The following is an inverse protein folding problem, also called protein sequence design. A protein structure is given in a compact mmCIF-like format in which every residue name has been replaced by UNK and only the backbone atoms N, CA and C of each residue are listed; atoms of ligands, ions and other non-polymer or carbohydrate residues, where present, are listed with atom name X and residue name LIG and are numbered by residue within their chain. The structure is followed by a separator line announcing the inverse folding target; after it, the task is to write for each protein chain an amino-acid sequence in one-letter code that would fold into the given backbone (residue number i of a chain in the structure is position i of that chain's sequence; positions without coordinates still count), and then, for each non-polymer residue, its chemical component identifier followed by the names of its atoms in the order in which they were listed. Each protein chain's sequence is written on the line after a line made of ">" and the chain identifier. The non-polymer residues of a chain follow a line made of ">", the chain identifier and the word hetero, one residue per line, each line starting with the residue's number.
data_IF_258129871820
#
_entry.id   IF_258129871820
#
_cell.length_a   1.000
_cell.length_b   1.000
_cell.length_c   1.000
_cell.angle_alpha   90.00
_cell.angle_beta   90.00
_cell.angle_gamma   90.00
#
_symmetry.space_group_name_H-M   'P 1'
#
loop_
_entity.id
_entity.type
_entity.pdbx_description
1 polymer ?
#
# COMPACT_ATOMS: atom_id res chain seq x y z
N UNK A 1 63.42 48.09 23.61
CA UNK A 1 62.48 48.67 23.07
C UNK A 1 61.59 47.56 22.89
N UNK A 2 60.75 46.83 22.96
CA UNK A 2 60.30 45.31 23.16
C UNK A 2 58.39 46.06 22.52
N UNK A 3 58.15 45.47 21.68
CA UNK A 3 56.72 45.66 20.75
C UNK A 3 56.08 44.04 21.17
N UNK A 4 55.02 44.40 21.98
CA UNK A 4 53.78 43.54 22.26
C UNK A 4 53.00 43.10 21.00
N UNK A 5 52.83 42.02 20.99
CA UNK A 5 52.01 40.79 20.48
C UNK A 5 50.96 41.02 20.96
N UNK A 6 49.44 41.80 20.34
CA UNK A 6 48.54 41.02 20.19
C UNK A 6 47.64 40.17 19.59
N UNK A 7 47.59 39.10 20.32
CA UNK A 7 46.71 37.37 19.79
C UNK A 7 45.54 38.55 20.03
N UNK A 8 44.75 38.49 18.65
CA UNK A 8 43.60 38.38 18.39
C UNK A 8 42.30 37.38 18.78
N UNK A 9 41.20 37.02 19.73
CA UNK A 9 40.55 36.27 20.28
C UNK A 9 39.44 36.03 18.84
N UNK A 10 38.86 34.53 18.40
CA UNK A 10 38.15 34.29 17.36
C UNK A 10 37.04 34.00 18.61
N UNK A 11 36.23 35.69 18.04
CA UNK A 11 34.52 34.68 18.54
C UNK A 11 33.62 33.59 17.63
N UNK A 12 33.57 32.82 18.96
CA UNK A 12 33.26 31.58 18.34
C UNK A 12 32.14 30.86 19.46
N UNK A 13 31.15 32.01 19.06
CA UNK A 13 30.06 31.36 20.06
C UNK A 13 28.49 31.41 19.49
N UNK A 14 27.76 31.80 18.79
CA UNK A 14 25.81 31.76 19.08
C UNK A 14 25.53 30.67 17.86
N UNK A 15 25.97 29.63 17.47
CA UNK A 15 25.01 28.37 16.60
C UNK A 15 24.17 27.56 17.20
N UNK A 16 24.12 27.26 18.69
CA UNK A 16 23.65 26.58 20.07
C UNK A 16 22.34 26.41 19.77
N UNK A 17 21.39 28.09 20.43
CA UNK A 17 20.09 28.23 20.60
C UNK A 17 18.83 27.42 19.40
N UNK A 18 19.64 27.63 18.68
CA UNK A 18 18.60 26.67 17.19
C UNK A 18 18.50 25.46 16.77
N UNK A 19 19.89 24.40 17.20
CA UNK A 19 18.97 23.15 17.19
C UNK A 19 18.30 22.50 18.34
N UNK A 20 18.60 23.43 19.59
CA UNK A 20 17.63 22.54 20.62
C UNK A 20 16.09 22.94 20.41
N UNK A 21 15.73 23.90 19.68
CA UNK A 21 14.49 24.85 19.28
C UNK A 21 13.78 23.55 18.47
N UNK A 22 14.79 23.03 17.63
CA UNK A 22 14.19 21.98 16.29
C UNK A 22 14.04 21.06 16.91
N UNK A 23 14.85 20.96 17.78
CA UNK A 23 14.67 19.07 18.44
C UNK A 23 13.48 19.02 18.97
N UNK A 24 13.52 20.30 19.74
CA UNK A 24 12.15 20.20 20.69
C UNK A 24 10.84 19.77 20.27
N UNK A 25 10.80 20.95 18.58
CA UNK A 25 9.84 20.50 17.64
C UNK A 25 9.48 19.48 17.09
N UNK A 26 10.30 18.72 16.70
CA UNK A 26 10.47 17.11 16.42
C UNK A 26 9.83 16.52 17.43
N UNK A 27 10.09 16.26 18.71
CA UNK A 27 10.14 15.58 19.92
C UNK A 27 8.52 15.77 19.81
N UNK A 28 7.77 16.87 20.13
CA UNK A 28 6.27 16.98 20.20
C UNK A 28 5.76 16.44 19.08
N UNK A 29 6.11 16.44 17.70
CA UNK A 29 5.67 16.27 16.69
C UNK A 29 5.27 14.37 16.82
N UNK A 30 6.84 14.33 16.79
CA UNK A 30 6.87 12.43 17.48
C UNK A 30 5.59 11.87 18.14
N UNK A 31 5.46 12.85 19.16
CA UNK A 31 4.56 12.37 20.15
C UNK A 31 3.21 12.76 19.98
N UNK A 32 2.51 13.66 19.62
CA UNK A 32 1.25 13.61 18.34
C UNK A 32 1.13 12.20 17.58
N UNK A 33 2.01 12.35 17.04
CA UNK A 33 2.00 11.04 16.10
C UNK A 33 1.83 9.75 16.91
N UNK A 34 2.47 9.97 18.01
CA UNK A 34 2.56 8.52 18.33
C UNK A 34 1.05 8.45 19.20
N UNK A 35 0.62 9.04 20.03
CA UNK A 35 -0.92 9.58 20.50
C UNK A 35 -1.86 8.80 18.98
N UNK A 36 -1.89 9.59 18.27
CA UNK A 36 -2.40 9.36 16.85
C UNK A 36 -2.86 7.61 16.55
N UNK A 37 -1.22 7.30 16.57
CA UNK A 37 -1.03 5.63 16.37
C UNK A 37 -1.96 5.04 17.06
N UNK A 38 -2.04 5.37 18.25
CA UNK A 38 -2.03 4.38 19.38
C UNK A 38 -3.38 3.49 19.58
N UNK A 39 -4.52 4.45 18.79
CA UNK A 39 -5.86 4.03 18.33
C UNK A 39 -5.57 2.31 16.90
N UNK A 40 -4.54 2.46 16.17
CA UNK A 40 -4.45 1.88 15.34
C UNK A 40 -4.42 0.37 15.31
N UNK A 41 -5.08 -1.05 14.65
CA UNK A 41 -4.86 -2.51 14.63
C UNK A 41 -3.48 -2.50 14.31
N UNK A 42 -2.94 -3.94 15.14
CA UNK A 42 -1.77 -4.81 15.25
C UNK A 42 -0.97 -4.10 14.00
N UNK A 43 -1.44 -4.61 12.77
CA UNK A 43 -1.20 -4.43 11.52
C UNK A 43 -0.41 -3.25 10.81
N UNK A 44 -1.97 -2.35 10.64
CA UNK A 44 -1.04 -0.72 10.75
C UNK A 44 -0.16 -0.42 11.26
N UNK A 45 -0.24 -0.96 12.90
CA UNK A 45 1.07 0.12 14.04
C UNK A 45 1.85 -0.72 13.65
N UNK A 46 2.30 -2.01 13.14
CA UNK A 46 3.58 -2.49 12.36
C UNK A 46 4.09 -1.97 11.19
N UNK A 47 3.04 -1.87 10.68
CA UNK A 47 4.03 -1.51 9.00
C UNK A 47 4.17 0.11 9.17
N UNK A 48 3.70 0.87 10.27
CA UNK A 48 3.86 2.23 10.36
C UNK A 48 5.51 2.27 11.17
N UNK A 49 5.37 1.52 11.59
CA UNK A 49 6.79 1.15 12.62
C UNK A 49 8.19 0.55 11.17
N UNK A 50 7.67 0.24 10.34
CA UNK A 50 8.92 -0.42 9.23
C UNK A 50 8.81 1.03 8.38
N UNK A 51 8.27 2.39 8.34
CA UNK A 51 8.45 3.49 7.26
C UNK A 51 9.61 4.53 8.01
N UNK A 52 10.32 4.92 6.87
CA UNK A 52 11.71 5.35 7.15
C UNK A 52 11.12 6.93 7.75
N UNK A 53 11.55 7.51 8.58
CA UNK A 53 11.34 9.18 8.90
C UNK A 53 10.16 9.34 9.32
N UNK A 54 9.83 10.18 10.33
CA UNK A 54 8.91 10.80 10.59
C UNK A 54 7.65 11.19 9.61
N UNK A 55 8.08 12.40 8.97
CA UNK A 55 7.65 12.54 7.69
C UNK A 55 6.38 11.75 6.72
N UNK A 56 7.22 10.59 6.42
CA UNK A 56 6.32 9.16 5.75
C UNK A 56 5.60 8.53 6.61
N UNK A 57 6.26 8.64 7.62
CA UNK A 57 5.16 7.60 8.94
C UNK A 57 3.79 8.35 8.88
N UNK A 58 3.82 9.74 9.61
CA UNK A 58 2.79 10.91 9.04
C UNK A 58 1.94 10.49 7.80
N UNK A 59 2.33 10.62 7.14
CA UNK A 59 1.91 10.70 5.55
C UNK A 59 0.64 9.35 5.62
N UNK A 60 1.34 8.20 6.18
CA UNK A 60 0.56 6.90 6.20
C UNK A 60 -0.10 6.37 6.78
N UNK A 61 0.42 6.92 7.89
CA UNK A 61 -1.05 7.24 9.20
C UNK A 61 -2.33 7.66 9.01
N UNK A 62 -2.16 8.96 7.97
CA UNK A 62 -3.18 9.59 7.67
C UNK A 62 -4.10 8.36 6.60
N UNK A 63 -3.43 7.88 6.42
CA UNK A 63 -4.42 7.14 5.20
C UNK A 63 -4.59 5.72 6.26
N UNK A 64 -4.11 5.10 6.91
CA UNK A 64 -4.66 3.95 8.06
C UNK A 64 -6.00 4.76 8.83
N UNK A 65 -5.47 5.64 9.31
CA UNK A 65 -6.61 6.30 9.78
C UNK A 65 -8.23 7.23 9.22
N UNK A 66 -7.60 7.47 7.78
CA UNK A 66 -8.86 7.37 6.71
C UNK A 66 -9.15 5.97 6.02
N UNK A 67 -8.80 4.48 6.53
CA UNK A 67 -9.22 3.57 5.57
C UNK A 67 -10.37 3.13 6.63
N UNK A 68 -9.95 3.15 7.89
CA UNK A 68 -11.03 2.53 9.36
C UNK A 68 -10.32 1.08 9.15
N UNK A 69 -11.62 0.42 9.11
CA UNK A 69 -11.24 -1.26 9.10
C UNK A 69 -10.50 -2.15 8.16
N UNK A 70 -9.38 -2.37 7.98
CA UNK A 70 -8.04 -2.69 6.93
C UNK A 70 -8.20 -4.20 6.98
N UNK A 71 -9.04 -5.30 7.81
CA UNK A 71 -8.66 -6.29 7.60
C UNK A 71 -8.56 -7.07 6.13
N UNK A 72 -10.14 -6.97 5.70
CA UNK A 72 -9.67 -7.96 4.43
C UNK A 72 -9.08 -7.09 3.00
N UNK A 73 -8.57 -5.68 3.18
CA UNK A 73 -8.39 -5.18 2.49
C UNK A 73 -6.58 -5.16 2.65
N UNK A 74 -5.88 -5.88 3.77
CA UNK A 74 -4.69 -5.94 4.27
C UNK A 74 -3.72 -6.77 3.36
N UNK A 75 -2.78 -5.93 2.68
CA UNK A 75 -1.71 -6.65 1.77
C UNK A 75 -0.80 -7.96 2.58
N UNK A 76 -1.17 -9.04 1.97
CA UNK A 76 0.17 -10.43 2.32
C UNK A 76 1.62 -9.93 2.61
N UNK A 77 2.20 -10.44 3.55
CA UNK A 77 3.87 -10.70 3.17
C UNK A 77 4.18 -11.07 2.87
N UNK A 78 5.47 -11.24 2.17
CA UNK A 78 6.36 -12.30 1.25
C UNK A 78 6.09 -13.54 1.64
N UNK A 79 5.91 -13.92 2.89
CA UNK A 79 5.69 -15.29 3.43
C UNK A 79 4.03 -15.84 2.45
N UNK A 80 2.96 -15.38 3.08
CA UNK A 80 2.02 -15.57 3.38
C UNK A 80 1.33 -15.19 1.42
N UNK A 81 2.59 -14.24 0.74
CA UNK A 81 2.39 -14.33 -1.07
C UNK A 81 2.89 -16.06 -1.25
N UNK A 82 4.22 -16.43 -0.68
CA UNK A 82 4.83 -17.76 -0.95
C UNK A 82 4.09 -18.90 -0.60
N UNK A 83 2.73 -18.72 0.47
CA UNK A 83 2.06 -19.80 0.60
C UNK A 83 1.07 -19.36 0.12
N UNK A 84 0.56 -18.28 -0.34
CA UNK A 84 -0.75 -18.46 -1.66
C UNK A 84 -0.28 -19.01 -3.45
N UNK A 85 0.86 -18.95 -3.50
CA UNK A 85 1.01 -19.23 -5.06
C UNK A 85 1.33 -20.63 -4.97
N UNK A 86 1.65 -21.50 -3.84
CA UNK A 86 1.26 -22.98 -3.80
C UNK A 86 -0.26 -23.51 -3.38
N UNK A 87 -1.01 -22.67 -3.51
CA UNK A 87 -2.07 -22.90 -3.17
C UNK A 87 -2.96 -23.13 -4.26
N UNK A 88 -4.64 -24.49 -4.26
CA UNK A 88 -5.60 -24.27 -5.22
C UNK A 88 -5.94 -23.03 -5.60
N UNK A 89 -6.18 -22.11 -4.71
CA UNK A 89 -6.66 -20.84 -4.68
C UNK A 89 -5.96 -19.84 -5.90
N UNK A 90 -4.51 -20.11 -6.02
CA UNK A 90 -3.92 -19.28 -6.77
C UNK A 90 -3.90 -20.08 -8.25
N UNK A 91 -4.08 -21.45 -8.09
CA UNK A 91 -4.02 -22.08 -9.45
C UNK A 91 -5.58 -21.69 -10.03
N UNK A 92 -7.06 -21.71 -9.44
CA UNK A 92 -7.90 -21.45 -10.03
C UNK A 92 -7.98 -19.76 -10.25
N UNK A 93 -7.00 -18.77 -9.58
CA UNK A 93 -7.22 -17.43 -9.84
C UNK A 93 -6.45 -17.71 -11.53
N UNK A 94 -5.13 -18.23 -11.45
CA UNK A 94 -4.35 -18.86 -13.10
C UNK A 94 -5.35 -19.01 -13.86
N UNK A 95 -6.01 -20.12 -13.86
CA UNK A 95 -7.32 -20.39 -14.63
C UNK A 95 -8.63 -19.55 -15.10
N UNK A 96 -8.40 -18.22 -14.14
CA UNK A 96 -9.63 -17.56 -14.42
C UNK A 96 -8.54 -15.97 -15.45
N UNK A 97 -7.79 -15.70 -15.22
CA UNK A 97 -6.93 -15.12 -16.15
C UNK A 97 -6.18 -15.63 -17.29
N UNK A 98 -6.24 -16.88 -17.28
CA UNK A 98 -6.01 -17.61 -18.65
C UNK A 98 -7.19 -17.66 -19.39
N UNK A 99 -8.47 -17.99 -18.79
CA UNK A 99 -9.59 -17.59 -19.57
C UNK A 99 -9.62 -16.59 -20.15
N UNK A 100 -10.12 -15.57 -19.56
CA UNK A 100 -9.99 -13.91 -19.66
C UNK A 100 -9.00 -13.46 -20.79
N UNK A 101 -7.74 -14.18 -21.06
CA UNK A 101 -6.73 -13.87 -21.97
C UNK A 101 -7.08 -14.22 -23.26
N UNK A 102 -7.65 -15.84 -23.31
CA UNK A 102 -8.20 -16.83 -24.18
C UNK A 102 -9.12 -15.57 -25.20
N UNK A 103 -10.08 -15.59 -24.46
CA UNK A 103 -11.31 -14.87 -24.60
C UNK A 103 -11.44 -13.58 -25.64
N UNK A 104 -10.48 -12.54 -24.94
CA UNK A 104 -10.17 -11.29 -25.74
C UNK A 104 -9.10 -11.55 -26.28
N UNK A 105 -8.12 -12.42 -26.84
CA UNK A 105 -7.47 -12.88 -27.82
C UNK A 105 -8.52 -13.24 -29.23
N UNK A 106 -9.30 -13.93 -28.60
CA UNK A 106 -10.01 -14.75 -29.51
C UNK A 106 -11.75 -13.27 -30.02
N UNK A 107 -11.53 -12.73 -29.39
CA UNK A 107 -12.61 -11.33 -29.87
C UNK A 107 -11.51 -9.89 -30.78
N UNK A 108 -10.35 -10.21 -30.03
CA UNK A 108 -9.36 -9.48 -30.85
C UNK A 108 -8.18 -9.78 -31.51
N UNK A 109 -8.77 -10.00 -33.29
CA UNK A 109 -7.47 -10.81 -33.45
C UNK A 109 -6.28 -9.95 -33.89
N UNK A 110 -4.58 -10.60 -33.31
CA UNK A 110 -4.07 -9.85 -33.48
C UNK A 110 -3.51 -8.87 -31.91
N UNK A 111 -4.17 -9.12 -31.14
CA UNK A 111 -3.71 -8.82 -29.99
C UNK A 111 -4.11 -10.28 -28.37
N UNK A 112 -3.23 -9.44 -27.37
CA UNK A 112 -2.77 -10.24 -26.28
C UNK A 112 -3.36 -9.45 -25.03
N UNK A 113 -3.68 -10.18 -23.67
CA UNK A 113 -3.77 -9.29 -22.98
C UNK A 113 -2.66 -10.01 -21.65
N UNK A 114 -1.68 -9.12 -21.00
CA UNK A 114 -0.87 -9.50 -20.62
C UNK A 114 -1.46 -8.95 -18.75
N UNK A 115 -1.18 -9.78 -17.88
CA UNK A 115 -1.28 -9.35 -16.44
C UNK A 115 0.15 -9.82 -15.55
N UNK A 116 0.24 -8.52 -14.43
CA UNK A 116 1.08 -9.36 -13.45
C UNK A 116 0.61 -9.73 -12.69
N UNK A 117 0.44 -11.36 -12.65
CA UNK A 117 0.55 -13.02 -12.03
C UNK A 117 0.43 -12.36 -9.95
N UNK A 118 1.71 -11.85 -9.80
CA UNK A 118 2.50 -11.75 -8.20
C UNK A 118 1.89 -10.69 -7.77
N UNK A 119 1.25 -11.26 -6.53
CA UNK A 119 0.72 -10.31 -5.59
C UNK A 119 1.84 -9.51 -4.92
N UNK A 120 1.52 -8.04 -4.91
CA UNK A 120 2.68 -7.12 -4.08
C UNK A 120 2.62 -6.97 -2.80
N UNK A 121 3.54 -7.61 -2.46
CA UNK A 121 3.80 -7.81 -0.68
C UNK A 121 3.58 -6.66 -0.17
N UNK A 122 3.33 -6.69 1.25
CA UNK A 122 3.74 -5.53 2.00
C UNK A 122 5.34 -4.91 2.22
N UNK A 123 6.03 -6.57 2.31
CA UNK A 123 7.14 -6.05 2.19
C UNK A 123 7.92 -4.54 0.94
N UNK A 124 7.43 -5.57 -0.41
CA UNK A 124 7.83 -4.43 -1.48
C UNK A 124 7.27 -3.29 -1.25
N UNK A 125 5.92 -2.93 -0.90
CA UNK A 125 5.08 -1.55 -0.43
C UNK A 125 6.20 -1.00 0.19
N UNK A 126 6.72 -1.59 1.51
CA UNK A 126 6.93 -0.32 2.26
C UNK A 126 8.30 0.25 2.02
N UNK A 127 9.25 -0.68 1.00
CA UNK A 127 10.53 -0.67 0.19
C UNK A 127 10.22 0.81 -0.51
N UNK A 128 9.42 0.31 -1.48
CA UNK A 128 8.35 1.29 -2.41
C UNK A 128 7.78 2.97 -1.89
N UNK A 129 7.52 2.60 -0.78
CA UNK A 129 6.72 3.96 0.12
C UNK A 129 8.41 4.30 0.27
N UNK A 130 9.24 3.79 0.86
CA UNK A 130 10.54 4.53 1.61
C UNK A 130 10.82 5.05 0.49
N UNK A 131 11.00 4.68 -0.95
CA UNK A 131 12.21 4.83 -1.30
C UNK A 131 11.69 5.82 -2.96
N UNK A 132 10.27 6.32 -2.56
CA UNK A 132 9.53 6.66 -3.37
C UNK A 132 9.66 7.92 -3.47
N UNK A 133 9.77 9.07 -4.37
CA UNK A 133 10.47 10.37 -4.84
C UNK A 133 8.56 11.50 -4.23
N UNK A 134 7.94 10.95 -4.91
CA UNK A 134 6.83 11.87 -4.83
C UNK A 134 5.99 12.02 -3.30
N UNK A 135 6.01 10.61 -2.73
CA UNK A 135 5.80 10.54 -1.65
C UNK A 135 6.63 10.98 -0.20
N UNK A 136 8.04 11.13 -0.50
CA UNK A 136 8.72 11.83 0.16
C UNK A 136 8.34 13.70 0.05
N UNK A 137 8.23 13.64 -0.47
CA UNK A 137 7.39 15.58 -1.23
C UNK A 137 6.16 15.50 -0.58
N UNK A 138 5.27 14.86 -0.66
CA UNK A 138 3.76 14.95 0.06
C UNK A 138 4.17 14.83 2.03
N UNK A 139 5.06 13.92 1.97
CA UNK A 139 5.56 13.80 3.83
C UNK A 139 5.89 14.65 4.19
N UNK A 140 6.86 15.49 3.23
CA UNK A 140 7.86 16.48 4.44
C UNK A 140 6.85 18.31 4.10
N UNK A 141 5.75 17.97 2.78
CA UNK A 141 4.73 18.97 3.03
C UNK A 141 3.84 18.72 3.85
N UNK A 142 3.79 17.58 4.62
CA UNK A 142 2.61 17.47 5.35
C UNK A 142 3.06 17.49 6.86
N UNK A 143 4.52 17.10 6.91
CA UNK A 143 5.48 17.36 8.26
C UNK A 143 5.23 19.01 8.62
N UNK A 144 5.51 19.80 7.86
CA UNK A 144 5.72 21.01 7.78
C UNK A 144 4.23 21.78 8.54
N UNK A 145 3.40 21.47 7.72
CA UNK A 145 1.98 21.69 8.51
C UNK A 145 1.71 20.99 9.66
N UNK A 146 1.67 20.10 10.21
CA UNK A 146 1.25 19.31 11.30
C UNK A 146 2.04 19.62 11.90
N UNK A 147 3.53 19.84 12.56
CA UNK A 147 4.19 20.88 13.61
C UNK A 147 3.22 21.87 14.20
N UNK A 148 2.44 22.51 13.27
CA UNK A 148 1.72 23.82 13.53
C UNK A 148 0.53 23.14 14.61
N UNK A 149 0.05 22.16 13.79
CA UNK A 149 -1.08 21.68 14.32
C UNK A 149 -1.34 20.85 15.20
N UNK A 150 0.36 20.42 15.46
CA UNK A 150 0.35 19.35 16.98
C UNK A 150 0.64 19.99 17.86
N UNK A 151 0.90 21.07 17.67
CA UNK A 151 1.02 22.55 18.71
C UNK A 151 -0.21 23.21 19.33
N UNK A 152 -0.99 23.43 17.98
CA UNK A 152 -2.26 24.34 18.36
C UNK A 152 -3.41 23.77 19.35
N UNK A 153 -3.14 22.07 18.39
CA UNK A 153 -4.54 21.08 19.17
C UNK A 153 -3.73 20.11 19.39
N UNK A 154 -3.44 19.49 20.28
CA UNK A 154 -2.42 17.80 20.19
C UNK A 154 -3.45 16.93 20.58
N UNK A 155 -4.81 17.44 20.94
CA UNK A 155 -5.92 16.64 21.10
C UNK A 155 -6.72 16.23 20.25
N UNK A 156 -6.60 17.25 19.19
CA UNK A 156 -7.84 16.91 18.08
C UNK A 156 -6.58 16.46 16.73
N UNK A 157 -5.49 16.12 16.97
CA UNK A 157 -4.45 15.87 16.02
C UNK A 157 -4.83 15.23 14.96
N UNK A 158 -5.29 13.73 15.56
CA UNK A 158 -5.62 12.78 14.58
C UNK A 158 -6.96 13.02 14.11
N UNK A 159 -7.34 13.69 13.78
CA UNK A 159 -9.03 14.68 13.19
C UNK A 159 -8.13 14.94 12.26
N UNK A 160 -6.93 16.21 12.24
CA UNK A 160 -6.25 17.44 11.47
C UNK A 160 -5.70 15.99 10.41
N UNK A 161 -4.79 15.43 10.81
CA UNK A 161 -4.26 14.02 10.50
C UNK A 161 -4.97 13.81 9.38
N UNK A 162 -6.19 12.97 9.77
CA UNK A 162 -7.20 12.57 8.81
C UNK A 162 -7.97 13.62 7.80
N UNK A 163 -8.27 14.37 8.03
CA UNK A 163 -8.84 15.10 7.29
C UNK A 163 -7.32 16.44 5.91
N UNK A 164 -6.18 16.30 6.86
CA UNK A 164 -5.38 16.99 5.63
C UNK A 164 -5.39 16.39 4.02
N UNK A 165 -5.21 17.14 2.91
CA UNK A 165 -4.54 16.25 1.71
C UNK A 165 -4.11 16.91 1.02
N UNK A 166 -2.85 16.04 0.56
CA UNK A 166 -1.64 16.56 -0.27
C UNK A 166 -2.26 17.17 -1.47
N UNK A 167 -1.31 18.12 -1.82
CA UNK A 167 -0.93 19.28 -3.05
C UNK A 167 0.09 18.97 -3.36
N UNK A 168 0.87 18.37 -4.24
CA UNK A 168 -0.15 17.44 -4.86
C UNK A 168 -0.68 15.96 -4.29
N UNK A 169 -0.85 15.11 -4.90
CA UNK A 169 -1.07 14.06 -3.97
C UNK A 169 -0.02 12.69 -4.23
N UNK A 170 -0.13 11.88 -3.21
CA UNK A 170 0.97 10.90 -3.42
C UNK A 170 0.60 9.93 -4.38
N UNK A 171 1.13 9.52 -5.25
CA UNK A 171 1.01 8.52 -6.53
C UNK A 171 1.13 7.23 -5.89
N UNK A 172 1.11 6.96 -4.53
CA UNK A 172 1.21 5.08 -4.30
C UNK A 172 0.44 5.30 -2.60
N UNK A 173 -0.48 4.24 -3.22
CA UNK A 173 -1.05 3.87 -1.53
C UNK A 173 -0.15 3.52 -0.72
N UNK A 174 -0.64 4.05 0.51
CA UNK A 174 0.22 3.34 1.85
C UNK A 174 0.55 2.11 1.85
N UNK A 175 1.65 1.51 2.58
CA UNK A 175 1.96 0.36 2.71
C UNK A 175 0.66 -0.45 3.55
N UNK A 176 0.22 -1.61 2.90
CA UNK A 176 -0.53 -2.54 3.24
C UNK A 176 -1.99 -2.52 2.61
N UNK A 177 -2.57 -1.37 2.49
CA UNK A 177 -3.84 -0.41 1.61
C UNK A 177 -4.55 -0.92 0.38
N UNK A 178 -3.26 -1.68 -0.62
CA UNK A 178 -3.31 -1.99 -1.58
C UNK A 178 -4.31 -3.39 -2.04
N UNK A 179 -5.14 -3.39 -2.86
CA UNK A 179 -6.45 -4.67 -3.36
C UNK A 179 -5.11 -5.61 -3.97
N UNK A 180 -4.04 -4.89 -5.05
CA UNK A 180 -3.30 -6.23 -5.09
C UNK A 180 -1.99 -7.19 -4.34
N UNK A 181 -2.49 -6.49 -3.05
CA UNK A 181 -1.66 -6.96 -1.91
C UNK A 181 -2.10 -8.66 -1.70
N UNK A 182 -3.03 -8.88 -2.19
CA UNK A 182 -4.04 -10.05 -1.69
C UNK A 182 -4.36 -11.20 -2.72
N UNK A 183 -3.53 -10.92 -4.51
CA UNK A 183 -3.98 -11.11 -5.93
C UNK A 183 -5.49 -11.24 -5.87
N UNK A 184 -6.27 -10.28 -5.23
CA UNK A 184 -7.68 -9.78 -5.40
C UNK A 184 -7.63 -9.01 -6.64
N UNK A 185 -7.29 -8.32 -7.05
CA UNK A 185 -7.01 -7.71 -7.67
C UNK A 185 -6.05 -7.59 -9.19
N UNK A 186 -6.34 -7.61 -10.41
CA UNK A 186 -5.20 -7.64 -11.57
C UNK A 186 -5.43 -6.30 -12.13
N UNK A 187 -4.34 -5.78 -13.03
CA UNK A 187 -4.31 -5.31 -13.84
C UNK A 187 -3.78 -5.47 -15.35
N UNK A 188 -5.16 -5.61 -16.16
CA UNK A 188 -4.37 -5.80 -17.46
C UNK A 188 -4.20 -4.94 -18.23
N UNK A 189 -2.94 -5.79 -19.31
CA UNK A 189 -2.44 -4.79 -20.36
C UNK A 189 -2.67 -5.12 -21.81
N UNK A 190 -3.04 -4.22 -22.69
CA UNK A 190 -3.12 -4.62 -23.91
C UNK A 190 -1.58 -5.03 -24.84
N UNK A 191 -1.71 -6.03 -25.43
CA UNK A 191 -0.20 -6.11 -25.97
C UNK A 191 -0.21 -6.32 -27.91
N UNK A 192 0.41 -5.71 -28.58
CA UNK A 192 0.08 -6.56 -30.41
C UNK A 192 1.31 -6.57 -30.53
N UNK A 193 1.30 -8.29 -30.02
CA UNK A 193 3.05 -8.72 -30.44
C UNK A 193 3.85 -8.18 -29.16
N UNK A 194 4.37 -7.89 -29.38
CA UNK A 194 5.44 -7.30 -28.40
C UNK A 194 5.24 -5.78 -27.67
N UNK A 195 4.35 -5.06 -28.59
CA UNK A 195 4.29 -3.82 -28.67
C UNK A 195 2.74 -3.14 -27.40
N UNK A 196 3.60 -3.01 -26.61
CA UNK A 196 2.49 -1.94 -25.76
C UNK A 196 1.46 -1.17 -25.90
N UNK A 197 0.35 -1.61 -26.51
CA UNK A 197 -0.93 -0.84 -26.73
C UNK A 197 -1.59 0.33 -25.71
N UNK A 198 -1.81 -0.70 -24.69
CA UNK A 198 -2.30 0.28 -23.45
C UNK A 198 -2.05 -0.63 -22.52
N UNK A 199 -0.99 0.24 -21.42
CA UNK A 199 -0.31 0.16 -20.21
C UNK A 199 -1.29 0.73 -18.82
N UNK A 200 -0.76 0.31 -17.47
CA UNK A 200 -1.09 0.98 -16.08
C UNK A 200 -0.85 2.27 -16.03
N UNK A 201 -0.46 2.62 -17.78
CA UNK A 201 -0.41 4.99 -16.94
C UNK A 201 -1.66 5.62 -17.01
N UNK A 202 -1.98 6.13 -15.89
CA UNK A 202 -3.08 6.93 -15.72
C UNK A 202 -3.27 8.18 -16.32
N UNK A 203 -1.89 8.52 -16.87
CA UNK A 203 -2.02 9.86 -18.12
C UNK A 203 -2.69 9.80 -19.23
N UNK A 204 -2.15 8.37 -19.74
CA UNK A 204 -2.75 7.94 -20.98
C UNK A 204 -4.10 7.24 -20.89
N UNK A 205 -4.80 6.81 -20.00
CA UNK A 205 -6.11 6.50 -19.76
C UNK A 205 -7.18 6.82 -21.19
N UNK A 206 -7.16 8.36 -21.16
CA UNK A 206 -8.23 8.58 -22.55
C UNK A 206 -7.65 8.26 -23.96
N UNK A 207 -6.26 9.04 -23.81
CA UNK A 207 -5.58 8.34 -25.28
C UNK A 207 -5.83 6.71 -25.58
N UNK A 208 -5.45 5.81 -25.00
CA UNK A 208 -4.96 4.73 -25.38
C UNK A 208 -6.69 4.02 -25.11
N UNK A 209 -6.62 4.06 -23.61
CA UNK A 209 -7.89 3.16 -23.20
C UNK A 209 -9.37 3.28 -23.62
N UNK A 210 -9.54 4.70 -23.52
CA UNK A 210 -10.98 5.40 -23.80
C UNK A 210 -11.08 5.52 -25.52
N UNK A 211 -10.13 6.34 -26.32
CA UNK A 211 -10.40 6.54 -27.97
C UNK A 211 -9.73 5.54 -27.91
N UNK A 212 -8.69 4.54 -27.85
CA UNK A 212 -8.13 3.24 -28.75
C UNK A 212 -9.18 2.18 -28.26
N UNK A 213 -10.26 2.56 -27.56
CA UNK A 213 -11.10 1.92 -27.32
C UNK A 213 -10.72 0.24 -26.52
N UNK A 214 -9.98 -0.03 -25.82
CA UNK A 214 -9.28 -0.91 -24.74
C UNK A 214 -10.37 -1.50 -24.13
N UNK A 215 -10.98 -0.16 -23.10
CA UNK A 215 -11.40 -0.26 -21.92
C UNK A 215 -13.18 -0.64 -22.45
N UNK A 216 -13.85 -0.83 -23.02
CA UNK A 216 -14.56 -1.53 -23.55
C UNK A 216 -14.62 -2.57 -24.18
N UNK A 217 -13.44 -2.83 -25.09
CA UNK A 217 -13.48 -4.08 -25.22
C UNK A 217 -12.63 -5.54 -24.32
N UNK A 218 -12.29 -5.10 -23.12
CA UNK A 218 -11.83 -5.71 -21.97
C UNK A 218 -13.11 -6.08 -21.11
N UNK A 219 -13.93 -4.61 -20.96
CA UNK A 219 -15.38 -4.52 -20.53
C UNK A 219 -15.89 -5.89 -20.55
N UNK A 220 -15.92 -5.96 -22.14
CA UNK A 220 -17.28 -7.01 -22.69
C UNK A 220 -16.40 -8.21 -22.17
N UNK A 221 -15.46 -8.37 -22.46
CA UNK A 221 -14.76 -10.26 -22.02
C UNK A 221 -15.09 -10.01 -20.51
N UNK A 222 -14.80 -9.58 -19.35
CA UNK A 222 -14.57 -9.17 -17.88
C UNK A 222 -16.14 -9.80 -18.02
N UNK A 223 -17.57 -9.09 -18.05
CA UNK A 223 -18.69 -8.75 -18.44
C UNK A 223 -19.25 -10.44 -18.06
N UNK A 224 -18.60 -11.59 -19.23
CA UNK A 224 -18.95 -12.87 -19.50
C UNK A 224 -18.27 -13.70 -17.82
N UNK A 225 -17.34 -13.35 -17.35
CA UNK A 225 -16.88 -13.68 -16.51
C UNK A 225 -17.14 -13.61 -14.93
N UNK A 226 -17.95 -15.12 -14.11
CA UNK A 226 -17.89 -14.94 -12.81
C UNK A 226 -17.17 -13.92 -11.84
N UNK A 227 -15.91 -14.31 -12.18
CA UNK A 227 -14.88 -14.46 -11.40
C UNK A 227 -13.92 -13.03 -11.28
N UNK A 228 -14.65 -12.11 -12.01
CA UNK A 228 -13.49 -10.67 -12.56
C UNK A 228 -15.09 -9.98 -11.84
N UNK A 229 -14.52 -8.23 -11.36
CA UNK A 229 -15.78 -7.57 -10.92
C UNK A 229 -14.91 -6.05 -11.45
N UNK A 230 -15.19 -5.26 -12.04
CA UNK A 230 -15.18 -3.77 -12.33
C UNK A 230 -15.61 -3.59 -14.08
N UNK A 231 -14.15 -2.07 -14.08
CA UNK A 231 -13.44 -1.94 -13.53
C UNK A 231 -13.59 -0.97 -12.59
N UNK A 232 -12.24 -0.66 -11.74
CA UNK A 232 -12.34 0.52 -10.69
C UNK A 232 -12.57 1.56 -11.68
N UNK A 233 -13.53 2.40 -10.57
CA UNK A 233 -14.12 3.51 -10.97
C UNK A 233 -13.58 5.13 -10.37
N UNK A 234 -13.08 4.71 -9.26
CA UNK A 234 -12.50 5.99 -8.77
C UNK A 234 -11.05 5.11 -7.27
N UNK A 235 -10.03 5.81 -8.13
CA UNK A 235 -9.49 6.16 -9.28
C UNK A 235 -10.10 5.49 -10.47
N UNK A 236 -10.43 6.32 -11.53
CA UNK A 236 -10.83 5.71 -13.42
C UNK A 236 -9.53 4.82 -13.13
N UNK A 237 -9.99 2.85 -13.54
CA UNK A 237 -8.68 2.58 -13.58
C UNK A 237 -9.36 1.94 -14.69
N UNK A 238 -9.56 1.79 -15.90
CA UNK A 238 -10.67 0.83 -16.81
C UNK A 238 -9.71 -0.70 -17.02
N UNK A 239 -7.87 -0.75 -16.57
CA UNK A 239 -7.39 -1.86 -16.89
C UNK A 239 -7.45 -3.00 -15.12
N UNK A 240 -8.28 -2.23 -14.59
CA UNK A 240 -8.08 -3.13 -13.10
C UNK A 240 -9.51 -3.71 -12.69
N UNK A 241 -9.62 -5.01 -11.95
CA UNK A 241 -10.45 -5.86 -12.02
C UNK A 241 -10.55 -6.20 -11.04
N UNK A 242 -11.32 -6.48 -9.47
CA UNK A 242 -11.22 -7.31 -8.28
C UNK A 242 -11.61 -9.17 -8.84
N UNK A 243 -10.46 -9.66 -8.31
CA UNK A 243 -11.19 -10.99 -8.40
C UNK A 243 -11.93 -11.53 -7.44
N UNK A 244 -12.38 -12.36 -7.69
CA UNK A 244 -13.69 -12.62 -6.71
C UNK A 244 -14.02 -14.04 -6.83
N UNK A 245 -13.49 -15.13 -6.58
CA UNK A 245 -13.00 -16.59 -6.34
C UNK A 245 -14.40 -17.54 -5.95
N UNK A 246 -14.40 -18.40 -6.85
CA UNK A 246 -15.69 -19.06 -6.36
C UNK A 246 -16.62 -18.95 -4.59
N UNK A 247 -16.85 -19.44 -4.60
CA UNK A 247 -17.90 -19.37 -3.27
C UNK A 247 -17.23 -20.84 -2.47
N UNK A 248 -16.46 -20.76 -1.51
CA UNK A 248 -16.03 -21.96 -1.12
C UNK A 248 -14.47 -21.79 -1.29
N UNK A 249 -13.81 -20.99 -1.82
CA UNK A 249 -12.40 -21.25 -2.41
C UNK A 249 -11.69 -19.81 -1.27
N UNK A 250 -12.08 -19.74 -0.07
CA UNK A 250 -11.39 -18.68 0.71
C UNK A 250 -9.99 -19.31 1.46
N UNK A 251 -8.78 -18.70 1.11
CA UNK A 251 -7.28 -19.17 2.03
C UNK A 251 -7.37 -19.17 2.72
N UNK A 252 -8.22 -18.21 3.82
CA UNK A 252 -8.51 -18.70 5.15
C UNK A 252 -8.85 -19.77 5.81
N UNK A 253 -8.56 -20.80 5.37
CA UNK A 253 -8.29 -22.40 5.86
C UNK A 253 -7.35 -22.74 6.29
N UNK A 254 -6.87 -21.68 7.16
CA UNK A 254 -6.02 -21.98 8.65
C UNK A 254 -7.05 -22.88 9.60
N UNK A 255 -6.95 -23.91 9.27
CA UNK A 255 -7.24 -25.01 10.29
C UNK A 255 -6.89 -24.15 11.96
N UNK A 256 -8.38 -23.76 12.27
CA UNK A 256 -8.07 -23.38 13.59
C UNK A 256 -7.72 -25.01 14.13
N UNK A 257 -6.80 -25.11 14.63
CA UNK A 257 -5.83 -25.92 15.60
C UNK A 257 -6.77 -25.65 16.84
N UNK A 258 -7.97 -26.00 17.25
CA UNK A 258 -8.81 -25.38 18.47
C UNK A 258 -8.37 -26.94 18.66
N UNK A 259 -7.57 -27.38 19.57
CA UNK A 259 -7.36 -28.54 20.64
C UNK A 259 -8.92 -28.59 21.45
N UNK A 260 -9.41 -29.75 20.99
CA UNK A 260 -10.38 -30.24 21.80
C UNK A 260 -9.79 -30.79 23.40
N UNK A 261 -10.01 -29.95 24.33
CA UNK A 261 -9.97 -30.38 25.97
C UNK A 261 -10.41 -31.73 26.30
N UNK A 262 -11.06 -31.99 25.46
CA UNK A 262 -12.11 -33.25 26.20
C UNK A 262 -11.83 -34.85 25.76
N UNK A 263 -10.47 -35.02 25.45
CA UNK A 263 -10.12 -36.35 25.21
C UNK A 263 -10.09 -37.27 26.43
N UNK A 264 -10.55 -37.99 27.26
CA UNK A 264 -10.45 -39.11 28.16
C UNK A 264 -9.37 -39.92 28.18
N UNK A 265 -8.31 -39.60 29.36
CA UNK A 265 -7.26 -40.18 30.15
C UNK A 265 -8.18 -42.12 29.97
N UNK A 266 -7.84 -42.42 29.12
CA UNK A 266 -7.67 -44.17 29.76
C UNK A 266 -6.84 -44.69 29.67
N UNK A 267 -6.65 -45.17 30.43
CA UNK A 267 -5.83 -45.62 31.32
C UNK A 267 -5.89 -47.37 31.48
N UNK A 268 -4.92 -48.19 30.57
CA UNK A 268 -4.74 -49.55 31.24
C UNK A 268 -3.61 -50.24 31.10
N UNK A 269 -2.50 -51.08 31.48
CA UNK A 269 -1.69 -51.60 31.32
C UNK A 269 -1.94 -52.91 30.40
N UNK A 270 -0.40 -53.47 30.39
CA UNK A 270 0.10 -55.23 30.10
C UNK A 270 0.29 -54.41 28.54
N UNK A 271 1.67 -55.62 28.15
CA UNK A 271 2.24 -56.39 28.76
C UNK A 271 4.26 -55.52 28.67
#
# INVERSE_FOLDING_TARGET
>A
MTFRSMRGVIAATWLLPALAVAQSATDELQACVARAAAALPSKPASALRGIDGLPRQLLALRSYLRAGDVGARWSWTDAEVGAYEQSPAHEEALAALAWAQARFAERNPGYSLYVNTRARSLDTQLERWNTNASVGVAAEAMARAAAEACVAAPSTFAEWVRGWRPDPPANLAAPGLSAHGQARAFDFQVLQGEVLVAGTDSRRIDADWIEGGWARRLAEVMAESPAFEGPLRSPREPWHYAYAPAEGASPDGHASCDADPDAPVDATDAD
#
